data_IF_635879369763
#
_entry.id   IF_635879369763
#
_cell.length_a   1.000
_cell.length_b   1.000
_cell.length_c   1.000
_cell.angle_alpha   90.00
_cell.angle_beta   90.00
_cell.angle_gamma   90.00
#
_symmetry.space_group_name_H-M   'P 1'
#
loop_
_entity.id
_entity.type
_entity.pdbx_description
1 polymer ?
#
# COMPACT_ATOMS: atom_id res chain seq x y z
N UNK A 1 27.43 -13.37 -0.58
CA UNK A 1 25.89 -13.45 0.03
C UNK A 1 25.12 -12.53 -0.90
N UNK A 2 24.08 -13.59 -1.03
CA UNK A 2 23.02 -12.69 -1.41
C UNK A 2 21.80 -12.20 -0.68
N UNK A 3 21.52 -11.02 -0.85
CA UNK A 3 20.32 -10.59 0.15
C UNK A 3 19.31 -11.20 -0.13
N UNK A 4 18.61 -12.32 0.65
CA UNK A 4 17.08 -12.72 0.54
C UNK A 4 16.11 -11.32 0.44
N UNK A 5 16.08 -10.75 -0.45
CA UNK A 5 14.95 -9.70 -0.66
C UNK A 5 13.42 -10.27 -0.47
N UNK A 6 13.12 -10.54 0.67
CA UNK A 6 11.56 -10.64 1.13
C UNK A 6 11.16 -10.17 1.05
N UNK A 7 10.26 -10.45 -0.48
CA UNK A 7 8.79 -9.31 -1.11
C UNK A 7 7.75 -9.85 -0.65
N UNK A 8 6.86 -8.78 0.08
CA UNK A 8 5.37 -9.72 -0.05
C UNK A 8 4.59 -8.57 -0.87
N UNK A 9 3.61 -9.47 -0.98
CA UNK A 9 2.72 -8.78 -2.52
C UNK A 9 1.54 -8.78 -1.55
N UNK A 10 0.50 -8.02 -1.37
CA UNK A 10 -0.85 -7.97 -0.79
C UNK A 10 -1.72 -7.30 -1.98
N UNK A 11 -2.32 -8.38 -2.55
CA UNK A 11 -3.36 -7.96 -2.96
C UNK A 11 -5.18 -7.96 -2.77
N UNK A 12 -5.84 -6.64 -3.35
CA UNK A 12 -7.26 -6.86 -2.33
C UNK A 12 -8.08 -5.97 -3.18
N UNK A 13 -9.21 -5.62 -3.03
CA UNK A 13 -10.18 -5.02 -3.69
C UNK A 13 -10.46 -3.49 -2.39
N UNK A 14 -10.76 -2.70 -3.58
CA UNK A 14 -10.80 -1.14 -2.86
C UNK A 14 -12.57 -1.34 -3.03
N UNK A 15 -13.09 -0.69 -2.14
CA UNK A 15 -14.44 -0.25 -1.48
C UNK A 15 -13.90 1.39 -0.58
N UNK A 16 -15.32 1.85 -0.26
CA UNK A 16 -15.27 2.74 0.25
C UNK A 16 -16.23 2.26 1.59
N UNK A 17 -16.03 2.43 2.60
CA UNK A 17 -17.09 2.49 4.21
C UNK A 17 -18.00 3.63 4.17
N UNK A 18 -19.27 3.76 3.65
CA UNK A 18 -20.24 4.28 4.17
C UNK A 18 -20.29 5.11 5.50
N UNK A 19 -20.29 4.31 6.22
CA UNK A 19 -20.29 4.02 7.67
C UNK A 19 -19.79 4.98 8.64
N UNK A 20 -18.37 4.60 8.41
CA UNK A 20 -17.12 4.75 9.20
C UNK A 20 -16.56 6.06 7.90
N UNK A 21 -17.22 6.52 6.77
CA UNK A 21 -16.95 7.54 5.95
C UNK A 21 -15.09 7.55 5.57
N UNK A 22 -14.74 5.93 5.12
CA UNK A 22 -13.25 5.62 5.44
C UNK A 22 -13.05 4.68 3.94
N UNK A 23 -11.69 4.90 3.58
CA UNK A 23 -11.38 4.07 2.50
C UNK A 23 -10.57 2.29 2.85
N UNK A 24 -11.55 1.55 1.92
CA UNK A 24 -11.20 -0.07 2.84
C UNK A 24 -10.38 -0.91 1.64
N UNK A 25 -9.49 -1.67 2.14
CA UNK A 25 -9.28 -2.47 1.14
C UNK A 25 -9.92 -3.95 1.78
N UNK A 26 -10.71 -4.70 1.06
CA UNK A 26 -11.19 -6.04 1.30
C UNK A 26 -9.93 -6.70 0.71
N UNK A 27 -9.55 -7.68 2.15
CA UNK A 27 -8.09 -8.52 1.91
C UNK A 27 -9.11 -9.90 2.72
N UNK A 28 -9.08 -11.12 2.25
CA UNK A 28 -9.12 -12.23 3.04
C UNK A 28 -9.99 -12.23 3.55
N UNK A 29 -11.69 -11.85 3.86
CA UNK A 29 -12.51 -11.58 4.44
C UNK A 29 -12.28 -10.31 5.97
N UNK A 30 -11.50 -9.40 5.49
CA UNK A 30 -11.61 -8.50 6.42
C UNK A 30 -11.12 -7.13 5.41
N UNK A 31 -11.96 -6.15 6.03
CA UNK A 31 -11.57 -4.52 5.52
C UNK A 31 -10.32 -4.16 6.45
N UNK A 32 -9.11 -3.41 5.53
CA UNK A 32 -8.11 -2.80 6.07
C UNK A 32 -8.67 -1.32 6.09
N UNK A 33 -8.29 -0.80 6.66
CA UNK A 33 -8.39 1.06 6.46
C UNK A 33 -6.56 1.18 5.83
N UNK A 34 -7.08 2.16 4.29
CA UNK A 34 -6.37 2.75 3.89
C UNK A 34 -6.19 4.01 2.90
N UNK A 35 -6.98 5.19 3.76
CA UNK A 35 -6.88 6.80 3.41
C UNK A 35 -5.91 7.43 3.07
N UNK A 36 -4.76 6.91 3.57
CA UNK A 36 -3.23 7.70 2.91
C UNK A 36 -3.01 7.07 1.85
N UNK A 37 -3.36 5.85 1.48
CA UNK A 37 -2.21 5.02 0.87
C UNK A 37 -3.27 5.34 -0.49
N UNK A 38 -4.58 5.69 -0.66
CA UNK A 38 -5.74 6.30 -1.58
C UNK A 38 -5.03 7.80 -2.01
N UNK A 39 -4.79 8.29 -0.90
CA UNK A 39 -4.69 9.83 -1.25
C UNK A 39 -3.08 9.81 -1.71
N UNK A 40 -2.16 9.02 -1.62
CA UNK A 40 -0.92 8.72 -2.29
C UNK A 40 -1.18 8.37 -3.73
N UNK A 41 -1.64 7.30 -3.80
CA UNK A 41 -1.83 6.61 -5.32
C UNK A 41 -2.72 7.20 -6.26
N UNK A 42 -4.11 7.95 -5.43
CA UNK A 42 -5.23 9.17 -6.49
C UNK A 42 -3.77 10.27 -7.11
N UNK A 43 -3.05 10.83 -6.18
CA UNK A 43 -2.22 11.58 -7.13
C UNK A 43 -1.73 11.63 -7.76
N UNK A 44 -0.60 10.12 -7.77
CA UNK A 44 -0.15 9.36 -8.89
C UNK A 44 -1.09 9.49 -10.27
N UNK A 45 -2.12 8.39 -9.89
CA UNK A 45 -2.95 8.58 -11.05
C UNK A 45 -3.15 10.33 -11.65
N UNK A 46 -3.71 11.17 -10.94
CA UNK A 46 -3.80 12.43 -11.69
C UNK A 46 -2.75 13.11 -12.30
N UNK A 47 -1.24 12.93 -11.78
CA UNK A 47 0.08 12.75 -12.72
C UNK A 47 -0.05 12.34 -13.94
N UNK A 48 -0.53 11.26 -13.78
CA UNK A 48 -0.58 10.66 -15.17
C UNK A 48 -1.51 10.47 -16.13
N UNK A 49 -2.48 11.63 -15.65
CA UNK A 49 -3.57 11.69 -16.41
C UNK A 49 -4.82 10.83 -15.95
N UNK A 50 -4.88 9.99 -15.53
CA UNK A 50 -5.41 9.23 -15.05
C UNK A 50 -6.84 8.94 -14.03
N UNK A 51 -7.73 8.50 -14.37
CA UNK A 51 -9.41 9.02 -13.39
C UNK A 51 -8.53 8.43 -11.62
N UNK A 52 -9.16 8.67 -10.85
CA UNK A 52 -9.30 8.20 -9.22
C UNK A 52 -9.74 6.64 -9.65
N UNK A 53 -8.55 6.51 -8.37
CA UNK A 53 -9.58 4.70 -7.88
C UNK A 53 -11.06 4.83 -7.77
N UNK A 54 -11.32 3.67 -8.00
CA UNK A 54 -13.05 3.76 -7.75
C UNK A 54 -13.09 2.13 -7.27
N UNK A 55 -14.26 2.12 -6.33
CA UNK A 55 -14.77 1.06 -5.65
C UNK A 55 -14.98 -0.42 -7.09
N UNK A 56 -14.38 -1.17 -7.01
CA UNK A 56 -14.13 -2.22 -7.18
C UNK A 56 -12.85 -2.24 -8.05
N UNK A 57 -12.23 -1.41 -8.20
CA UNK A 57 -11.35 -1.51 -8.80
C UNK A 57 -10.09 -2.70 -7.67
N UNK A 58 -9.01 -3.06 -8.30
CA UNK A 58 -7.87 -3.88 -7.77
C UNK A 58 -6.50 -3.34 -7.78
N UNK A 59 -6.29 -3.46 -6.38
CA UNK A 59 -4.80 -2.64 -5.85
C UNK A 59 -4.04 -4.12 -5.56
N UNK A 60 -2.78 -4.00 -6.06
CA UNK A 60 -1.28 -4.74 -5.60
C UNK A 60 -0.13 -3.66 -4.95
N UNK A 61 -0.37 -3.47 -3.88
CA UNK A 61 0.67 -3.37 -3.06
C UNK A 61 1.61 -4.33 -2.98
N UNK A 62 3.20 -4.08 -3.60
CA UNK A 62 4.35 -4.22 -3.46
C UNK A 62 5.47 -3.70 -2.40
N UNK A 63 5.19 -4.74 -0.86
CA UNK A 63 6.67 -4.22 -0.23
C UNK A 63 7.50 -5.27 0.07
N UNK A 64 8.46 -4.24 0.09
CA UNK A 64 9.90 -4.33 0.07
C UNK A 64 10.38 -3.50 1.06
N UNK A 65 11.02 -4.73 2.00
CA UNK A 65 11.55 -4.37 3.42
C UNK A 65 12.73 -4.30 2.83
N UNK A 66 13.57 -3.18 2.76
CA UNK A 66 15.32 -2.97 2.82
C UNK A 66 15.34 -3.59 4.27
N UNK A 67 16.08 -4.62 4.42
CA UNK A 67 16.61 -4.54 6.34
C UNK A 67 17.85 -3.32 6.10
N UNK A 68 18.04 -3.02 7.06
CA UNK A 68 18.93 -2.11 7.67
C UNK A 68 20.05 -2.88 7.81
N UNK A 69 20.89 -2.73 6.80
CA UNK A 69 22.87 -3.56 7.48
C UNK A 69 22.94 -3.14 8.73
N UNK A 70 22.75 -3.76 9.54
CA UNK A 70 23.54 -3.86 10.80
C UNK A 70 25.03 -3.05 10.22
N UNK A 71 25.20 -1.87 10.31
CA UNK A 71 26.28 -0.45 9.65
C UNK A 71 26.26 0.53 10.22
N UNK A 72 25.54 1.20 11.50
CA UNK A 72 26.15 2.66 11.82
C UNK A 72 26.90 2.01 13.06
N UNK A 73 27.87 2.43 13.12
CA UNK A 73 28.57 2.42 14.34
C UNK A 73 28.35 3.79 15.18
N UNK A 74 28.33 3.65 16.41
CA UNK A 74 27.80 4.19 17.47
C UNK A 74 29.19 5.39 16.89
N UNK A 75 28.67 6.56 17.18
CA UNK A 75 29.80 7.48 17.24
C UNK A 75 29.55 7.75 18.75
N UNK A 76 30.74 7.76 19.58
CA UNK A 76 30.95 7.82 20.50
C UNK A 76 30.82 9.28 20.88
#
# INVERSE_FOLDING_TARGET
>A
MGESKQTTIIVGRVAYDVENDEWVMYLNDRFVPMGDLYAAVNRQLAEEGLPPLKSGDELEVNLRRSSPGQGQPAIR
#
